data_IF_796801154720
#
_entry.id   IF_796801154720
#
_cell.length_a   1.000
_cell.length_b   1.000
_cell.length_c   1.000
_cell.angle_alpha   90.00
_cell.angle_beta   90.00
_cell.angle_gamma   90.00
#
_symmetry.space_group_name_H-M   'P 1'
#
loop_
_entity.id
_entity.type
_entity.pdbx_description
1 polymer ?
#
# COMPACT_ATOMS: atom_id res chain seq x y z
N UNK A 1 28.87 23.99 23.09
CA UNK A 1 27.57 24.02 23.78
C UNK A 1 26.54 24.51 22.71
N UNK A 2 26.61 25.43 21.77
CA UNK A 2 25.98 25.75 20.66
C UNK A 2 25.45 24.93 20.13
N UNK A 3 26.33 23.61 19.34
CA UNK A 3 26.26 23.04 18.11
C UNK A 3 25.14 21.80 19.18
N UNK A 4 25.14 21.70 19.57
CA UNK A 4 24.24 20.61 20.53
C UNK A 4 22.37 21.16 20.85
N UNK A 5 22.43 22.08 21.15
CA UNK A 5 21.36 22.64 21.01
C UNK A 5 20.33 23.09 19.68
N UNK A 6 21.40 22.92 18.58
CA UNK A 6 20.75 23.60 17.19
C UNK A 6 20.81 22.46 16.91
N UNK A 7 21.09 20.83 17.06
CA UNK A 7 21.29 19.74 16.59
C UNK A 7 19.56 19.06 17.12
N UNK A 8 19.18 19.72 18.81
CA UNK A 8 18.27 19.29 19.62
C UNK A 8 16.97 19.82 18.93
N UNK A 9 16.86 20.91 18.18
CA UNK A 9 15.87 21.84 18.05
C UNK A 9 15.82 21.37 16.51
N UNK A 10 16.57 21.20 15.46
CA UNK A 10 16.20 20.80 14.24
C UNK A 10 15.63 18.75 13.96
N UNK A 11 16.42 18.07 15.63
CA UNK A 11 15.27 17.06 15.64
C UNK A 11 14.11 17.06 16.39
N UNK A 12 13.47 18.36 17.25
CA UNK A 12 11.85 18.35 17.36
C UNK A 12 11.09 18.60 16.41
N UNK A 13 11.87 19.44 15.21
CA UNK A 13 11.17 20.13 14.12
C UNK A 13 10.96 18.99 12.96
N UNK A 14 11.74 18.35 12.83
CA UNK A 14 11.56 17.27 12.67
C UNK A 14 10.48 15.97 12.46
N UNK A 15 10.79 15.71 13.94
CA UNK A 15 9.70 14.95 14.26
C UNK A 15 8.19 15.73 14.60
N UNK A 16 7.91 17.05 14.76
CA UNK A 16 6.96 17.98 14.73
C UNK A 16 6.31 17.92 13.69
N UNK A 17 7.15 17.98 11.91
CA UNK A 17 7.36 17.76 11.06
C UNK A 17 6.40 16.26 10.27
N UNK A 18 7.20 15.38 10.86
CA UNK A 18 6.30 14.01 10.30
C UNK A 18 5.08 13.71 11.78
N UNK A 19 4.78 13.94 12.90
CA UNK A 19 3.78 13.96 13.00
C UNK A 19 2.40 14.55 12.60
N UNK A 20 2.68 16.21 12.08
CA UNK A 20 1.71 16.75 10.86
C UNK A 20 1.26 16.05 10.13
N UNK A 21 2.47 15.55 8.97
CA UNK A 21 2.35 14.87 7.83
C UNK A 21 1.65 13.62 8.28
N UNK A 22 1.61 12.53 9.40
CA UNK A 22 0.82 11.58 9.65
C UNK A 22 -0.49 11.95 10.23
N UNK A 23 -0.96 12.97 10.68
CA UNK A 23 -2.46 13.39 11.27
C UNK A 23 -2.90 14.30 9.44
N UNK A 24 -2.22 14.54 8.74
CA UNK A 24 -3.04 15.10 7.71
C UNK A 24 -3.23 13.82 6.81
N UNK A 25 -2.76 13.14 6.48
CA UNK A 25 -2.39 11.85 5.82
C UNK A 25 -3.81 10.54 6.74
N UNK A 26 -4.04 11.17 7.96
CA UNK A 26 -5.07 9.87 8.64
C UNK A 26 -6.21 10.56 8.26
N UNK A 27 -6.11 12.12 8.16
CA UNK A 27 -7.28 12.77 8.19
C UNK A 27 -7.50 12.75 6.80
N UNK A 28 -7.14 12.76 5.49
CA UNK A 28 -7.46 12.38 4.03
C UNK A 28 -7.70 11.23 4.13
N UNK A 29 -7.49 10.07 4.86
CA UNK A 29 -7.75 8.80 4.99
C UNK A 29 -9.25 9.02 5.30
N UNK A 30 -9.63 9.11 6.43
CA UNK A 30 -10.82 8.86 6.65
C UNK A 30 -11.65 10.00 5.67
N UNK A 31 -11.23 11.25 5.35
CA UNK A 31 -12.23 11.62 4.52
C UNK A 31 -12.07 11.52 3.10
N UNK A 32 -11.53 10.58 2.42
CA UNK A 32 -11.46 9.80 1.24
C UNK A 32 -12.03 8.30 0.91
N UNK A 33 -12.52 7.91 2.48
CA UNK A 33 -12.67 6.68 2.73
C UNK A 33 -14.51 7.08 2.75
N UNK A 34 -14.93 8.10 3.72
CA UNK A 34 -16.38 8.41 3.66
C UNK A 34 -17.47 9.00 2.57
N UNK A 35 -16.38 10.08 1.53
CA UNK A 35 -16.76 10.91 0.99
C UNK A 35 -16.40 10.54 -0.50
N UNK A 36 -15.48 9.65 -0.59
CA UNK A 36 -14.85 9.78 -1.97
C UNK A 36 -13.90 10.58 -2.29
N UNK A 37 -12.87 10.22 -2.96
CA UNK A 37 -11.92 11.05 -3.42
C UNK A 37 -12.46 12.04 -4.37
N UNK A 38 -13.15 12.16 -4.85
CA UNK A 38 -13.65 13.72 -6.24
C UNK A 38 -14.34 15.10 -4.91
N UNK A 39 -15.31 14.63 -4.19
CA UNK A 39 -16.00 15.24 -2.61
C UNK A 39 -14.49 15.76 -1.75
N UNK A 40 -13.39 15.65 -1.70
CA UNK A 40 -12.89 15.71 -0.38
C UNK A 40 -11.79 17.42 -1.34
N UNK A 41 -12.21 18.20 -0.22
CA UNK A 41 -11.30 19.58 -0.85
C UNK A 41 -10.20 19.50 0.28
N UNK A 42 -8.88 20.31 -0.07
CA UNK A 42 -7.65 20.50 0.93
C UNK A 42 -7.77 20.98 2.29
N UNK A 43 -8.72 21.87 2.01
CA UNK A 43 -9.75 22.79 3.00
C UNK A 43 -9.83 22.38 4.51
N UNK A 44 -11.26 21.02 3.72
CA UNK A 44 -11.79 19.82 4.75
C UNK A 44 -10.40 19.23 5.35
N UNK A 45 -9.46 18.36 4.54
CA UNK A 45 -8.60 18.18 4.78
C UNK A 45 -7.73 18.69 6.25
N UNK A 46 -7.07 19.62 5.73
CA UNK A 46 -6.90 20.92 6.71
C UNK A 46 -7.50 20.99 7.98
N UNK A 47 -8.88 21.13 8.20
CA UNK A 47 -9.74 21.31 9.40
C UNK A 47 -9.75 20.42 10.17
N UNK A 48 -9.61 18.79 9.84
CA UNK A 48 -9.96 17.95 9.98
C UNK A 48 -8.50 17.45 10.47
N UNK A 49 -7.59 17.49 10.02
CA UNK A 49 -6.03 17.36 10.84
C UNK A 49 -5.94 18.34 11.80
N UNK A 50 -7.09 19.58 12.09
CA UNK A 50 -6.24 20.71 12.71
C UNK A 50 -4.66 21.54 12.22
N UNK A 51 -4.60 21.47 11.55
CA UNK A 51 -3.49 22.41 10.57
C UNK A 51 -3.99 23.42 9.45
N UNK A 52 -2.88 24.12 9.20
CA UNK A 52 -3.44 25.26 8.11
C UNK A 52 -3.54 24.75 6.59
N UNK A 53 -4.04 25.36 6.12
CA UNK A 53 -4.60 25.23 4.45
C UNK A 53 -3.16 25.35 3.58
N UNK A 54 -2.60 26.26 3.89
CA UNK A 54 -1.13 26.60 3.91
C UNK A 54 -0.01 25.65 4.10
N UNK A 55 -0.41 24.62 4.93
CA UNK A 55 0.59 23.62 5.57
C UNK A 55 0.41 22.59 4.71
N UNK A 56 -0.90 21.85 4.15
CA UNK A 56 -1.03 20.89 3.54
C UNK A 56 -0.94 21.46 2.11
N UNK A 57 -1.16 22.81 1.24
CA UNK A 57 -0.27 22.66 0.29
C UNK A 57 0.78 22.89 -0.05
N UNK A 58 1.65 23.79 1.06
CA UNK A 58 3.28 23.57 0.30
C UNK A 58 3.45 22.23 0.35
N UNK A 59 3.09 20.87 1.53
CA UNK A 59 3.52 19.92 1.70
C UNK A 59 3.77 18.90 0.66
N UNK A 60 1.88 19.06 -0.27
CA UNK A 60 1.51 17.98 -0.97
C UNK A 60 1.25 18.29 -2.48
N UNK A 61 1.02 20.09 -2.41
CA UNK A 61 0.63 20.32 -3.80
C UNK A 61 -0.95 20.59 -3.52
N UNK A 62 -1.36 19.45 -4.55
CA UNK A 62 -2.59 19.51 -4.23
C UNK A 62 -2.81 18.20 -3.95
N UNK A 63 -4.74 17.52 -4.24
CA UNK A 63 -4.96 16.32 -3.95
C UNK A 63 -4.92 15.03 -4.54
N UNK A 64 -4.18 15.00 -5.80
CA UNK A 64 -3.74 14.32 -6.05
C UNK A 64 -1.96 13.72 -5.49
N UNK A 65 -1.00 14.54 -5.07
CA UNK A 65 -0.34 14.83 -4.52
C UNK A 65 -0.56 14.55 -2.63
N UNK A 66 -1.43 14.82 -2.43
CA UNK A 66 -1.51 14.29 -1.04
C UNK A 66 -3.07 12.46 -1.35
N UNK A 67 -3.15 12.56 -2.36
CA UNK A 67 -3.50 11.11 -2.49
C UNK A 67 -2.47 9.96 -3.13
N UNK A 68 -1.16 10.47 -3.76
CA UNK A 68 -0.26 9.22 -4.22
C UNK A 68 1.01 9.47 -2.26
N UNK A 69 0.72 10.82 -1.76
CA UNK A 69 1.52 10.44 -0.49
C UNK A 69 0.88 9.46 0.58
N UNK A 70 -0.47 9.20 0.37
CA UNK A 70 -0.93 8.34 1.28
C UNK A 70 -1.10 6.79 0.57
N UNK A 71 -1.39 6.68 -0.46
CA UNK A 71 -0.97 5.57 -0.88
C UNK A 71 0.74 5.33 -0.30
N UNK A 72 2.19 5.54 -0.51
CA UNK A 72 3.34 5.85 -0.35
C UNK A 72 3.39 5.65 1.14
N UNK A 73 2.33 6.02 2.03
CA UNK A 73 2.55 5.35 3.25
C UNK A 73 1.91 4.63 3.67
N UNK A 74 0.80 3.72 3.15
CA UNK A 74 0.45 2.23 3.31
C UNK A 74 1.17 1.74 2.73
N UNK A 75 1.75 1.96 1.74
CA UNK A 75 2.87 0.77 0.76
C UNK A 75 4.11 0.41 1.94
N UNK A 76 4.45 1.49 2.41
CA UNK A 76 5.85 0.88 3.17
C UNK A 76 5.31 0.83 4.53
N UNK A 77 4.23 0.81 4.98
CA UNK A 77 3.67 0.40 6.24
C UNK A 77 3.89 -1.36 5.89
N UNK A 78 2.81 -1.27 4.68
CA UNK A 78 2.69 -2.70 4.46
C UNK A 78 4.61 -3.75 4.30
N UNK A 79 4.95 -2.69 3.46
CA UNK A 79 6.78 -3.47 3.33
C UNK A 79 7.28 -3.90 4.24
N UNK A 80 7.34 -2.40 5.58
CA UNK A 80 7.89 -3.06 7.01
C UNK A 80 7.41 -4.52 7.96
N UNK A 81 6.02 -4.48 7.27
CA UNK A 81 4.98 -5.85 8.12
C UNK A 81 5.96 -6.62 7.32
N UNK A 82 5.92 -7.05 5.78
CA UNK A 82 6.90 -8.25 4.63
C UNK A 82 8.05 -8.75 5.88
N UNK A 83 8.97 -7.19 5.72
CA UNK A 83 10.38 -7.24 5.94
C UNK A 83 10.75 -7.71 7.52
N UNK A 84 9.49 -7.18 8.70
CA UNK A 84 10.17 -7.10 9.83
C UNK A 84 9.46 -7.39 10.86
N UNK A 85 8.05 -7.76 10.53
CA UNK A 85 6.46 -7.75 10.78
C UNK A 85 6.76 -9.26 11.75
N UNK A 86 5.43 -9.54 12.67
CA UNK A 86 5.54 -10.87 12.53
C UNK A 86 5.19 -12.35 11.72
N UNK A 87 5.27 -13.55 12.01
CA UNK A 87 5.08 -14.30 11.47
C UNK A 87 2.88 -14.61 11.09
N UNK A 88 2.32 -15.02 10.04
CA UNK A 88 2.65 -15.50 9.22
C UNK A 88 2.86 -14.21 8.17
N UNK A 89 2.90 -13.07 7.93
CA UNK A 89 3.27 -11.92 6.61
C UNK A 89 4.98 -11.76 7.07
N UNK A 90 5.76 -11.52 7.86
CA UNK A 90 7.21 -11.16 8.09
C UNK A 90 7.41 -12.97 8.28
N UNK A 91 9.29 -12.73 8.32
CA UNK A 91 9.81 -13.79 8.39
C UNK A 91 9.26 -15.02 9.21
N UNK A 92 9.99 -16.11 9.12
CA UNK A 92 9.96 -17.35 10.15
C UNK A 92 8.61 -17.99 9.95
N UNK A 93 8.05 -17.79 8.66
CA UNK A 93 6.48 -18.80 9.17
C UNK A 93 7.27 -19.64 7.17
N UNK A 94 6.59 -20.52 6.74
CA UNK A 94 6.47 -21.37 5.16
C UNK A 94 6.62 -20.58 4.13
N UNK A 95 6.92 -20.32 3.34
CA UNK A 95 6.76 -19.71 1.87
C UNK A 95 5.31 -19.88 1.34
N UNK A 96 4.71 -20.75 1.59
CA UNK A 96 3.52 -20.75 1.35
C UNK A 96 2.47 -20.39 2.55
N UNK A 97 2.74 -19.79 3.82
CA UNK A 97 2.28 -19.06 4.43
C UNK A 97 1.90 -17.71 4.35
N UNK A 98 3.15 -17.29 3.82
CA UNK A 98 3.93 -16.25 4.25
C UNK A 98 2.88 -15.39 2.69
N UNK A 99 2.97 -16.37 1.69
CA UNK A 99 2.67 -16.34 0.47
C UNK A 99 0.87 -15.48 0.66
N UNK A 100 0.68 -16.44 1.03
CA UNK A 100 -0.99 -16.29 1.46
C UNK A 100 -1.25 -15.16 2.84
N UNK A 101 -0.25 -14.73 3.49
CA UNK A 101 -0.53 -13.48 4.58
C UNK A 101 -0.39 -12.50 3.51
N UNK A 102 0.45 -12.55 2.62
CA UNK A 102 1.13 -11.41 2.13
C UNK A 102 -0.44 -10.89 1.60
N UNK A 103 -1.05 -12.05 0.29
CA UNK A 103 -2.25 -11.61 -0.17
C UNK A 103 -3.15 -10.91 0.23
N UNK A 104 -3.41 -11.67 1.77
CA UNK A 104 -4.65 -11.42 2.17
C UNK A 104 -4.46 -9.61 2.54
N UNK A 105 -3.04 -9.50 3.31
CA UNK A 105 -2.65 -7.77 3.44
C UNK A 105 -2.56 -7.20 2.42
N UNK A 106 -1.79 -7.36 1.39
CA UNK A 106 -2.29 -6.71 -0.11
C UNK A 106 -3.76 -6.47 -0.36
N UNK A 107 -4.38 -7.45 -0.50
CA UNK A 107 -6.54 -7.13 -0.61
C UNK A 107 -6.90 -6.33 0.56
N UNK A 108 -6.33 -6.09 1.42
CA UNK A 108 -6.77 -5.60 2.74
C UNK A 108 -6.49 -4.04 2.11
N UNK A 109 -5.11 -3.71 1.87
CA UNK A 109 -4.11 -2.41 1.63
C UNK A 109 -5.05 -1.97 0.06
N UNK A 110 -5.47 -2.74 -1.07
CA UNK A 110 -6.29 -2.13 -2.09
C UNK A 110 -7.60 -1.96 -1.65
N UNK A 111 -8.37 -2.89 -1.16
CA UNK A 111 -9.83 -2.85 -0.56
C UNK A 111 -10.22 -1.39 0.26
N UNK A 112 -8.77 -1.11 1.11
CA UNK A 112 -9.07 0.12 1.97
C UNK A 112 -9.32 1.39 1.01
N UNK A 113 -8.82 1.56 0.45
CA UNK A 113 -9.25 2.79 -0.59
C UNK A 113 -8.85 2.47 -2.25
N UNK A 114 -10.21 1.33 -2.75
CA UNK A 114 -9.82 0.98 -4.13
C UNK A 114 -9.41 1.85 -5.15
N UNK A 115 -10.47 2.82 -5.42
CA UNK A 115 -10.39 4.34 -6.44
C UNK A 115 -9.00 4.96 -6.45
N UNK A 116 -8.70 4.98 -4.98
CA UNK A 116 -7.65 5.49 -4.84
C UNK A 116 -6.42 4.51 -5.83
N UNK A 117 -5.87 3.50 -4.94
CA UNK A 117 -4.82 3.12 -5.66
C UNK A 117 -5.20 2.81 -7.46
N UNK A 118 -6.63 2.04 -7.71
CA UNK A 118 -6.66 2.33 -9.33
C UNK A 118 -6.41 3.43 -10.17
N UNK A 119 -6.99 4.62 -9.60
CA UNK A 119 -5.85 5.96 -9.95
C UNK A 119 -4.51 6.06 -10.31
N UNK A 120 -3.73 5.31 -9.49
CA UNK A 120 -2.10 5.49 -9.29
C UNK A 120 -1.70 4.30 -10.20
N UNK A 121 -2.76 2.93 -10.11
CA UNK A 121 -2.70 1.96 -10.91
C UNK A 121 -2.76 2.19 -12.84
N UNK A 122 -3.66 3.01 -12.95
CA UNK A 122 -4.38 3.60 -14.35
C UNK A 122 -3.89 4.79 -14.84
N UNK A 123 -2.98 5.26 -14.16
CA UNK A 123 -2.52 7.21 -14.40
C UNK A 123 -1.83 7.05 -15.66
N UNK A 124 -0.89 6.22 -16.45
CA UNK A 124 -0.52 5.71 -17.63
C UNK A 124 -0.46 4.56 -17.85
N UNK A 125 -0.65 4.20 -19.83
CA UNK A 125 -0.07 3.07 -19.96
C UNK A 125 1.31 2.23 -18.81
N UNK A 126 1.15 1.23 -18.58
CA UNK A 126 2.10 0.33 -17.54
C UNK A 126 2.13 1.19 -16.32
N UNK A 127 1.35 2.07 -15.68
CA UNK A 127 1.39 3.00 -14.56
C UNK A 127 2.08 1.79 -13.12
N UNK A 128 1.15 0.81 -13.55
CA UNK A 128 1.14 -0.04 -12.45
C UNK A 128 2.49 -0.81 -12.46
N UNK A 129 3.10 -1.20 -13.12
CA UNK A 129 4.64 -1.90 -13.27
C UNK A 129 5.80 -0.54 -12.59
N UNK A 130 5.32 0.06 -13.12
CA UNK A 130 6.61 1.34 -12.71
C UNK A 130 6.29 2.00 -11.14
N UNK A 131 5.56 2.15 -10.60
CA UNK A 131 5.43 1.88 -8.89
C UNK A 131 6.26 1.24 -8.12
N UNK A 132 7.42 1.89 -7.92
CA UNK A 132 8.54 1.67 -6.58
C UNK A 132 7.79 0.15 -6.04
N UNK A 133 6.57 0.21 -5.29
CA UNK A 133 6.12 -0.95 -4.83
C UNK A 133 5.78 -2.46 -5.50
N UNK A 134 5.51 -1.64 -6.81
CA UNK A 134 5.21 -2.95 -7.85
C UNK A 134 6.66 -4.19 -7.84
N UNK A 135 7.75 -3.63 -7.72
CA UNK A 135 8.95 -4.20 -7.89
C UNK A 135 9.41 -5.14 -6.79
N UNK A 136 8.86 -4.12 -5.23
CA UNK A 136 9.09 -4.84 -4.20
C UNK A 136 7.89 -6.12 -3.85
N UNK A 137 6.91 -6.04 -3.92
CA UNK A 137 5.83 -7.23 -4.08
C UNK A 137 6.24 -8.21 -5.17
N UNK A 138 6.64 -8.42 -6.35
CA UNK A 138 7.29 -8.75 -7.36
C UNK A 138 8.68 -10.01 -6.63
N UNK A 139 9.37 -8.93 -6.04
CA UNK A 139 10.86 -9.65 -5.71
C UNK A 139 10.32 -10.22 -4.28
N UNK A 140 9.79 -10.10 -3.44
CA UNK A 140 8.62 -10.56 -2.43
C UNK A 140 8.61 -12.15 -2.68
N UNK A 141 7.62 -11.75 -3.26
CA UNK A 141 6.83 -13.52 -4.52
C UNK A 141 8.23 -14.56 -5.10
N UNK A 142 8.52 -13.79 -5.70
CA UNK A 142 9.92 -14.24 -6.18
C UNK A 142 10.81 -15.17 -5.01
N UNK A 143 10.68 -14.27 -4.52
CA UNK A 143 12.00 -15.29 -3.56
C UNK A 143 10.95 -16.35 -2.05
N UNK A 144 9.93 -15.87 -2.10
CA UNK A 144 8.88 -17.25 -1.79
C UNK A 144 9.18 -18.62 -2.37
N UNK A 145 8.46 -18.09 -3.69
CA UNK A 145 8.45 -19.02 -4.69
C UNK A 145 9.88 -20.12 -5.07
N UNK A 146 10.60 -19.36 -4.96
CA UNK A 146 12.17 -19.91 -4.78
C UNK A 146 12.72 -21.00 -3.94
N UNK A 147 11.64 -20.33 -2.49
CA UNK A 147 12.09 -20.92 -1.42
C UNK A 147 11.03 -22.15 -1.40
N UNK A 148 9.65 -22.18 -2.11
CA UNK A 148 9.25 -23.28 -2.39
C UNK A 148 9.33 -24.17 -3.20
N UNK A 149 10.66 -24.13 -3.95
CA UNK A 149 11.44 -24.59 -4.67
C UNK A 149 11.13 -24.88 -5.98
N UNK A 150 10.29 -23.45 -6.65
CA UNK A 150 10.13 -23.49 -7.96
C UNK A 150 11.95 -22.73 -8.53
N UNK A 151 12.31 -22.94 -10.05
CA UNK A 151 13.09 -22.88 -10.72
C UNK A 151 12.96 -21.16 -10.70
N UNK A 152 13.92 -20.55 -10.61
CA UNK A 152 14.57 -19.20 -10.13
C UNK A 152 13.68 -17.91 -11.78
N UNK A 153 13.91 -19.05 -12.78
CA UNK A 153 13.44 -18.30 -13.97
C UNK A 153 11.62 -18.30 -14.21
N UNK A 154 10.83 -19.56 -13.74
CA UNK A 154 9.87 -19.89 -13.65
C UNK A 154 8.93 -18.89 -11.98
N UNK A 155 9.61 -19.04 -11.36
CA UNK A 155 8.96 -18.09 -10.00
C UNK A 155 9.23 -16.33 -10.21
N UNK A 156 9.96 -15.82 -11.21
CA UNK A 156 9.39 -14.78 -11.60
C UNK A 156 8.43 -14.36 -12.42
N UNK A 157 8.01 -15.35 -13.64
CA UNK A 157 6.61 -15.52 -13.83
C UNK A 157 5.50 -16.05 -13.06
N UNK A 158 5.83 -16.85 -12.64
CA UNK A 158 4.25 -17.17 -11.33
C UNK A 158 4.09 -15.75 -9.95
N UNK A 159 5.39 -14.81 -9.84
CA UNK A 159 5.24 -14.14 -9.13
C UNK A 159 3.94 -12.82 -10.21
N UNK A 160 4.70 -12.42 -11.51
CA UNK A 160 3.01 -11.90 -12.10
C UNK A 160 2.44 -12.78 -11.76
N UNK A 161 2.20 -13.59 -12.27
CA UNK A 161 0.55 -14.13 -12.25
C UNK A 161 -0.10 -14.36 -10.59
N UNK A 162 0.50 -14.42 -9.55
CA UNK A 162 0.10 -13.88 -8.67
C UNK A 162 -0.17 -12.54 -8.47
N UNK A 163 0.75 -11.40 -8.86
CA UNK A 163 -0.06 -10.32 -8.95
C UNK A 163 -0.75 -9.66 -9.60
N UNK A 164 -1.13 -10.18 -10.94
CA UNK A 164 -1.74 -9.75 -11.46
C UNK A 164 -3.70 -9.72 -11.62
N UNK A 165 -4.36 -10.73 -10.56
CA UNK A 165 -5.32 -10.67 -9.77
C UNK A 165 -5.70 -9.74 -9.01
N UNK A 166 -4.77 -9.30 -8.44
CA UNK A 166 -4.62 -8.11 -7.44
C UNK A 166 -4.87 -6.69 -7.96
N UNK A 167 -4.70 -6.38 -8.97
CA UNK A 167 -5.17 -5.11 -9.65
C UNK A 167 -6.33 -4.65 -9.22
N UNK A 168 -6.29 -3.29 -8.78
CA UNK A 168 -7.27 -2.19 -8.33
C UNK A 168 -8.76 -2.48 -9.50
N UNK A 169 -8.55 -2.39 -10.44
CA UNK A 169 -9.01 -2.19 -11.79
C UNK A 169 -10.28 -3.85 -11.52
N UNK A 170 -9.41 -4.51 -11.68
CA UNK A 170 -9.66 -6.26 -11.45
C UNK A 170 -10.83 -6.90 -10.20
N UNK A 171 -10.41 -5.80 -9.08
CA UNK A 171 -11.11 -6.48 -8.07
C UNK A 171 -12.19 -5.44 -7.89
N UNK A 172 -12.48 -4.31 -8.34
CA UNK A 172 -13.40 -3.21 -8.32
C UNK A 172 -14.74 -4.02 -9.84
N UNK A 173 -13.80 -4.67 -10.70
CA UNK A 173 -15.19 -5.19 -11.42
C UNK A 173 -15.90 -6.64 -10.88
N UNK A 174 -15.30 -7.23 -10.04
CA UNK A 174 -15.83 -8.76 -9.44
C UNK A 174 -16.49 -8.17 -8.27
N UNK A 175 -16.01 -7.06 -7.42
CA UNK A 175 -16.96 -6.82 -6.59
C UNK A 175 -18.77 -6.20 -7.60
N UNK A 176 -18.05 -5.25 -8.51
CA UNK A 176 -19.25 -4.99 -9.26
C UNK A 176 -20.43 -5.55 -10.13
N UNK A 177 -19.50 -6.55 -9.91
CA UNK A 177 -20.79 -8.40 -10.75
C UNK A 177 -21.20 -8.79 -9.66
N UNK A 178 -21.12 -8.12 -8.32
CA UNK A 178 -21.37 -8.94 -6.73
C UNK A 178 -20.93 -9.83 -5.89
N UNK A 179 -19.56 -10.38 -6.41
CA UNK A 179 -18.74 -10.82 -5.81
C UNK A 179 -18.57 -10.18 -4.05
N UNK A 180 -18.74 -10.93 -3.39
CA UNK A 180 -18.64 -10.26 -2.44
C UNK A 180 -17.05 -10.71 -1.53
N UNK A 181 -16.88 -9.34 -0.94
CA UNK A 181 -15.47 -9.18 -0.63
C UNK A 181 -14.71 -10.34 0.41
N UNK A 182 -15.79 -10.93 0.96
CA UNK A 182 -14.97 -12.48 2.03
C UNK A 182 -14.79 -13.56 0.51
N UNK A 183 -15.37 -13.68 -0.49
CA UNK A 183 -15.10 -14.82 -1.51
C UNK A 183 -13.94 -14.25 -2.60
N UNK A 184 -13.90 -13.11 -2.57
CA UNK A 184 -12.78 -12.41 -3.19
C UNK A 184 -11.84 -12.90 -2.34
N UNK A 185 -11.34 -12.69 -0.99
CA UNK A 185 -10.38 -12.68 -0.31
C UNK A 185 -9.63 -13.80 -0.33
N UNK A 186 -11.23 -15.09 -0.14
CA UNK A 186 -10.35 -15.94 0.26
C UNK A 186 -10.22 -17.15 -1.14
N UNK A 187 -10.97 -16.85 -2.60
CA UNK A 187 -10.43 -17.16 -3.46
C UNK A 187 -9.10 -16.61 -3.52
N UNK A 188 -8.63 -15.83 -3.79
CA UNK A 188 -6.99 -14.80 -4.54
C UNK A 188 -5.90 -15.73 -3.13
N UNK A 189 -6.49 -15.35 -1.91
CA UNK A 189 -5.55 -16.43 -1.00
C UNK A 189 -5.54 -18.30 -1.26
N UNK A 190 -6.98 -18.66 -1.76
CA UNK A 190 -6.65 -19.91 -2.22
C UNK A 190 -5.89 -20.07 -3.49
N UNK A 191 -6.06 -19.00 -4.44
CA UNK A 191 -5.07 -19.45 -5.68
C UNK A 191 -3.21 -19.18 -5.21
N UNK A 192 -3.10 -18.24 -4.59
CA UNK A 192 -1.37 -18.26 -4.21
C UNK A 192 -1.44 -19.36 -3.39
N UNK A 193 -1.96 -19.93 -2.66
CA UNK A 193 -1.46 -21.30 -2.11
C UNK A 193 -1.14 -22.19 -2.94
N UNK A 194 -2.44 -22.82 -4.09
CA UNK A 194 -2.34 -23.58 -5.24
C UNK A 194 -1.30 -23.30 -6.24
N UNK A 195 -0.74 -22.20 -6.18
CA UNK A 195 0.24 -21.61 -7.48
C UNK A 195 1.76 -21.67 -6.37
N UNK A 196 1.69 -21.88 -5.09
CA UNK A 196 3.11 -21.62 -4.52
C UNK A 196 3.24 -23.35 -3.72
N UNK A 197 2.13 -24.21 -3.92
CA UNK A 197 2.18 -25.51 -3.81
C UNK A 197 2.92 -26.25 -5.09
N UNK A 198 3.72 -26.98 -5.44
CA UNK A 198 3.24 -28.42 -6.35
C UNK A 198 2.96 -28.93 -6.78
#
# INVERSE_FOLDING_TARGET
>A
MELALGRGLARRERADAARNRRRILDAAARLFAELGVDAVSLDAVATEAGVGKGTVFRRFGDKSGLAAALLDERERELQERVLSGPPPLGPGAPPVARAAAFTRAYLDYVLSAPELVRMSETASVGARFRIGAFGFWHTHLRVLLTEAGHPRGRAGVLAHALLAPLAAEHLLAQLAEGTSRADLVDGLVRHAKLVMGR
#
